data_IF_804252814883
#
_entry.id   IF_804252814883
#
_cell.length_a   1.000
_cell.length_b   1.000
_cell.length_c   1.000
_cell.angle_alpha   90.00
_cell.angle_beta   90.00
_cell.angle_gamma   90.00
#
_symmetry.space_group_name_H-M   'P 1'
#
loop_
_entity.id
_entity.type
_entity.pdbx_description
1 polymer ?
#
# COMPACT_ATOMS: atom_id res chain seq x y z
N UNK A 1 -3.91 8.76 -2.05
CA UNK A 1 -4.62 7.29 -0.84
C UNK A 1 -3.52 7.17 -0.35
N UNK A 2 -2.59 6.81 0.58
CA UNK A 2 -1.98 5.91 1.17
C UNK A 2 -2.66 5.00 2.47
N UNK A 3 -2.49 3.54 1.79
CA UNK A 3 -3.38 2.63 2.83
C UNK A 3 -1.86 1.92 4.14
N UNK A 4 -2.58 2.32 5.33
CA UNK A 4 -1.40 1.70 6.29
C UNK A 4 -0.23 2.85 6.63
N UNK A 5 -0.25 3.78 6.59
CA UNK A 5 0.64 4.73 6.39
C UNK A 5 1.98 4.80 7.54
N UNK A 6 1.73 3.84 8.68
CA UNK A 6 2.25 3.46 9.87
C UNK A 6 2.95 4.55 10.45
N UNK A 7 3.77 4.61 10.90
CA UNK A 7 4.56 5.77 11.39
C UNK A 7 4.80 7.19 10.61
N UNK A 8 4.08 7.17 9.31
CA UNK A 8 4.54 8.18 8.56
C UNK A 8 5.68 8.13 7.54
N UNK A 9 6.46 7.66 7.61
CA UNK A 9 7.93 7.88 6.88
C UNK A 9 7.57 7.95 5.40
N UNK A 10 6.40 7.61 4.76
CA UNK A 10 6.88 7.72 3.37
C UNK A 10 5.80 9.06 2.97
N UNK A 11 4.88 9.61 3.89
CA UNK A 11 4.39 10.75 3.56
C UNK A 11 4.57 12.05 3.05
N UNK A 12 6.21 12.46 3.44
CA UNK A 12 6.85 13.39 2.93
C UNK A 12 6.86 13.37 1.40
N UNK A 13 7.07 12.41 0.91
CA UNK A 13 7.66 12.25 -0.28
C UNK A 13 6.22 12.18 -1.13
N UNK A 14 5.37 11.33 -0.68
CA UNK A 14 3.97 11.49 -0.80
C UNK A 14 3.30 12.95 -1.27
N UNK A 15 3.83 14.31 -0.02
CA UNK A 15 3.57 15.31 -0.03
C UNK A 15 3.47 15.82 -1.02
N UNK A 16 4.63 15.74 -1.35
CA UNK A 16 5.93 16.69 -2.07
C UNK A 16 5.30 16.48 -3.75
N UNK A 17 4.58 14.84 -3.70
CA UNK A 17 4.41 14.65 -5.70
C UNK A 17 2.91 14.73 -5.43
N UNK A 18 2.32 15.38 -5.05
CA UNK A 18 0.76 15.39 -5.03
C UNK A 18 0.15 16.64 -4.01
N UNK A 19 -0.92 17.20 -4.63
CA UNK A 19 -1.54 18.19 -4.32
C UNK A 19 -2.53 17.98 -2.82
N UNK A 20 -3.00 16.87 -2.20
CA UNK A 20 -3.65 16.06 -1.79
C UNK A 20 -3.25 14.63 -1.43
N UNK A 21 -3.40 14.52 -0.21
CA UNK A 21 -2.53 12.94 0.41
C UNK A 21 -3.77 12.90 1.47
N UNK A 22 -4.05 11.81 1.34
CA UNK A 22 -5.23 10.81 2.24
C UNK A 22 -4.83 9.64 2.67
N UNK A 23 -4.20 10.17 4.12
CA UNK A 23 -4.02 8.52 4.70
C UNK A 23 -5.00 7.97 5.48
N UNK A 24 -4.84 6.05 5.07
CA UNK A 24 -5.85 5.98 5.94
C UNK A 24 -4.76 4.45 6.73
N UNK A 25 -6.03 4.38 7.90
CA UNK A 25 -5.17 3.61 9.38
C UNK A 25 -6.64 3.36 10.05
N UNK A 26 -6.40 1.91 10.29
CA UNK A 26 -7.78 1.49 11.30
C UNK A 26 -6.82 1.60 12.44
N UNK A 27 -5.63 1.96 12.85
CA UNK A 27 -5.06 1.94 14.18
C UNK A 27 -5.16 3.53 14.90
N UNK A 28 -5.71 3.83 15.46
CA UNK A 28 -6.19 5.67 16.09
C UNK A 28 -4.15 5.62 16.25
N UNK A 29 -3.57 4.55 16.99
CA UNK A 29 -2.12 5.00 17.44
C UNK A 29 -1.27 5.11 16.02
N UNK A 30 -1.25 4.09 15.31
CA UNK A 30 -0.34 4.40 14.00
C UNK A 30 -0.95 5.79 13.55
N UNK A 31 -1.67 6.36 13.62
CA UNK A 31 -2.12 7.83 13.27
C UNK A 31 -1.47 8.98 13.90
N UNK A 32 -1.65 8.57 15.13
CA UNK A 32 -1.01 9.55 16.09
C UNK A 32 0.31 9.68 15.95
N UNK A 33 1.03 8.50 15.48
CA UNK A 33 2.71 8.44 14.88
C UNK A 33 2.97 9.31 13.93
N UNK A 34 1.98 9.07 12.70
CA UNK A 34 1.47 9.98 11.47
C UNK A 34 1.60 11.21 11.14
N UNK A 35 0.65 11.35 12.91
CA UNK A 35 0.50 13.06 13.00
C UNK A 35 1.27 13.71 13.57
N UNK A 36 2.40 13.00 13.94
CA UNK A 36 3.48 13.24 15.11
C UNK A 36 4.99 13.75 13.77
N UNK A 37 4.96 12.60 12.72
CA UNK A 37 5.68 13.00 11.58
C UNK A 37 5.19 13.98 10.52
N UNK A 38 4.07 13.94 10.63
CA UNK A 38 3.70 14.96 9.52
C UNK A 38 3.84 16.64 10.20
N UNK A 39 3.92 16.25 11.31
CA UNK A 39 4.21 17.98 12.28
C UNK A 39 5.33 18.29 12.36
N UNK A 40 6.36 17.37 11.99
CA UNK A 40 7.82 17.15 12.34
C UNK A 40 8.07 17.66 10.95
N UNK A 41 7.50 17.57 9.93
CA UNK A 41 8.02 18.04 8.61
C UNK A 41 6.88 18.73 8.06
N UNK A 42 6.44 19.39 8.88
CA UNK A 42 5.35 20.44 8.34
C UNK A 42 4.81 20.32 7.48
N UNK A 43 3.58 19.04 7.06
CA UNK A 43 2.87 18.48 5.98
C UNK A 43 1.96 19.32 6.10
N UNK A 44 1.74 19.99 4.86
CA UNK A 44 0.15 20.80 4.95
C UNK A 44 -1.33 20.22 4.31
N UNK A 45 -0.67 18.91 3.24
CA UNK A 45 -1.33 18.64 2.40
C UNK A 45 -1.89 17.58 2.55
N UNK A 46 -1.36 16.63 3.94
CA UNK A 46 -1.90 15.52 4.17
C UNK A 46 -3.23 15.61 5.66
N UNK A 47 -4.41 14.53 5.17
CA UNK A 47 -5.21 14.65 5.91
C UNK A 47 -4.69 12.64 6.35
N UNK A 48 -5.39 12.99 7.99
CA UNK A 48 -5.08 11.65 8.36
C UNK A 48 -6.65 11.17 8.86
N UNK A 49 -7.03 10.02 8.43
CA UNK A 49 -8.69 9.51 8.50
C UNK A 49 -8.20 8.18 9.27
N UNK A 50 -9.22 7.59 10.49
CA UNK A 50 -9.21 6.03 10.95
C UNK A 50 -10.29 5.89 10.32
N UNK A 51 -9.77 4.91 9.33
CA UNK A 51 -11.03 4.15 8.23
C UNK A 51 -10.06 2.80 8.02
N UNK A 52 -11.02 2.18 7.89
CA UNK A 52 -10.60 0.59 6.72
C UNK A 52 -10.88 0.79 5.53
N UNK A 53 -9.75 0.69 4.70
CA UNK A 53 -9.69 1.12 3.17
C UNK A 53 -10.40 -0.20 3.06
N UNK A 54 -10.71 -1.20 3.45
CA UNK A 54 -11.72 -2.02 2.87
C UNK A 54 -13.00 -2.19 2.88
N UNK A 55 -13.61 -1.55 3.93
CA UNK A 55 -14.64 -1.99 4.19
C UNK A 55 -15.74 -0.69 4.11
N UNK A 56 -14.56 0.74 4.71
CA UNK A 56 -15.32 2.22 4.83
C UNK A 56 -15.20 2.68 3.12
N UNK A 57 -16.35 3.65 3.23
CA UNK A 57 -16.44 4.33 2.15
C UNK A 57 -15.72 5.02 1.95
N UNK A 58 -14.69 5.32 0.77
CA UNK A 58 -13.88 6.55 0.47
C UNK A 58 -13.72 6.65 -0.87
N UNK A 59 -13.63 7.37 -0.96
CA UNK A 59 -13.88 8.66 -2.53
C UNK A 59 -12.60 8.02 -3.21
N UNK A 60 -12.44 7.48 -4.01
CA UNK A 60 -11.26 7.07 -4.81
C UNK A 60 -10.22 8.19 -5.70
N UNK A 61 -9.27 8.19 -5.52
CA UNK A 61 -8.06 8.59 -5.88
C UNK A 61 -7.54 8.47 -7.38
N UNK A 62 -6.79 9.39 -7.95
CA UNK A 62 -5.82 9.08 -9.00
C UNK A 62 -4.43 8.18 -8.61
N UNK A 63 -4.48 8.11 -7.35
CA UNK A 63 -3.26 7.25 -7.05
C UNK A 63 -2.99 6.47 -6.01
N UNK A 64 -3.28 5.42 -5.95
CA UNK A 64 -3.29 4.71 -4.23
C UNK A 64 -2.24 4.13 -3.80
N UNK A 65 -1.24 4.21 -3.08
CA UNK A 65 -0.73 3.36 -1.52
C UNK A 65 -0.64 2.44 -1.30
N UNK A 66 0.39 1.16 -1.50
CA UNK A 66 -0.29 0.10 -0.65
C UNK A 66 1.47 -0.37 -0.43
N UNK A 67 1.98 -0.01 0.87
CA UNK A 67 3.66 0.30 0.63
C UNK A 67 3.74 -1.04 2.03
N UNK A 68 3.86 -2.19 2.18
CA UNK A 68 4.56 -3.30 3.08
C UNK A 68 2.98 -3.27 3.99
N UNK A 69 1.93 -3.39 3.41
CA UNK A 69 0.85 -3.47 4.17
C UNK A 69 0.23 -4.68 3.66
N UNK A 70 0.24 -5.25 2.46
CA UNK A 70 -0.88 -6.33 1.63
C UNK A 70 -0.56 -7.79 2.73
N UNK A 71 0.21 -7.86 2.83
CA UNK A 71 1.04 -9.14 3.78
C UNK A 71 0.46 -9.48 4.96
N UNK A 72 0.09 -8.35 5.27
CA UNK A 72 -1.03 -8.39 6.84
C UNK A 72 -2.84 -8.54 6.91
N UNK A 73 -3.26 -8.27 5.21
CA UNK A 73 -4.49 -8.88 4.89
C UNK A 73 -4.63 -10.28 4.98
N UNK A 74 -5.78 -10.86 5.57
CA UNK A 74 -6.07 -12.48 5.60
C UNK A 74 -6.15 -12.88 4.28
N UNK A 75 -6.88 -12.34 3.28
CA UNK A 75 -6.76 -13.12 1.97
C UNK A 75 -6.65 -11.14 0.97
N UNK A 76 -5.84 -11.63 0.65
CA UNK A 76 -4.54 -10.30 -0.08
C UNK A 76 -5.17 -10.38 -1.84
N UNK A 77 -6.17 -11.42 -2.02
CA UNK A 77 -6.24 -11.37 -3.36
C UNK A 77 -7.80 -10.71 -3.27
N UNK A 78 -8.78 -10.75 -2.53
CA UNK A 78 -9.52 -10.09 -2.33
C UNK A 78 -9.36 -8.68 -2.09
N UNK A 79 -8.45 -8.66 -0.99
CA UNK A 79 -7.76 -7.17 -0.77
C UNK A 79 -7.65 -6.01 -1.97
N UNK A 80 -6.93 -6.76 -2.67
CA UNK A 80 -6.49 -6.29 -4.03
C UNK A 80 -7.69 -5.49 -4.83
N UNK A 81 -8.64 -6.68 -5.35
CA UNK A 81 -9.92 -6.35 -5.53
C UNK A 81 -11.16 -5.24 -5.03
N UNK A 82 -10.46 -5.17 -3.42
CA UNK A 82 -11.42 -3.63 -3.13
C UNK A 82 -10.93 -2.49 -3.14
N UNK A 83 -9.23 -3.02 -2.87
CA UNK A 83 -8.63 -1.47 -2.99
C UNK A 83 -8.40 -0.84 -4.47
N UNK A 84 -8.40 -1.55 -5.83
CA UNK A 84 -8.64 -1.34 -6.79
C UNK A 84 -10.25 -0.15 -7.33
N UNK A 85 -11.07 -0.60 -6.26
CA UNK A 85 -12.20 0.38 -6.30
C UNK A 85 -11.58 1.71 -5.78
N UNK A 86 -11.09 1.83 -5.13
CA UNK A 86 -10.00 3.17 -4.97
C UNK A 86 -9.11 4.58 -5.56
N UNK A 87 -9.33 3.69 -6.47
CA UNK A 87 -8.64 4.08 -7.60
C UNK A 87 -9.54 4.37 -9.09
N UNK A 88 -9.28 5.68 -9.01
CA UNK A 88 -10.48 6.54 -10.54
C UNK A 88 -10.03 5.66 -11.63
N UNK A 89 -10.80 5.70 -12.60
CA UNK A 89 -10.51 5.19 -13.90
C UNK A 89 -9.30 6.14 -14.28
N UNK A 90 -8.35 5.14 -15.16
CA UNK A 90 -7.32 6.49 -15.29
C UNK A 90 -6.26 6.39 -14.43
N UNK A 91 -6.34 5.64 -13.06
CA UNK A 91 -5.59 5.95 -12.02
C UNK A 91 -4.90 5.17 -12.12
N UNK A 92 -4.01 4.90 -10.85
CA UNK A 92 -2.51 3.95 -10.41
C UNK A 92 -2.92 3.58 -9.22
N UNK A 93 -2.27 2.07 -8.91
CA UNK A 93 -1.81 1.66 -7.65
C UNK A 93 -0.67 1.38 -7.91
N UNK A 94 0.15 1.68 -6.87
CA UNK A 94 1.48 1.07 -6.51
C UNK A 94 1.67 0.60 -5.32
N UNK A 95 2.06 -1.24 -5.52
CA UNK A 95 2.24 -2.12 -4.26
C UNK A 95 3.40 -2.06 -4.08
N UNK A 96 4.48 -2.29 -2.76
CA UNK A 96 5.46 -2.53 -2.21
C UNK A 96 5.17 -3.78 -1.68
N UNK A 97 6.17 -4.87 -1.66
CA UNK A 97 5.95 -5.73 -0.95
C UNK A 97 7.17 -7.06 -1.26
N UNK A 98 7.37 -7.52 0.00
CA UNK A 98 8.32 -8.47 0.12
C UNK A 98 8.05 -9.77 -0.61
N UNK A 99 9.01 -10.08 -1.78
CA UNK A 99 8.83 -11.26 -2.92
C UNK A 99 8.69 -12.58 -1.55
N UNK A 100 8.58 -13.76 -2.26
CA UNK A 100 8.05 -14.89 -1.21
C UNK A 100 9.60 -14.94 -0.73
N UNK A 101 9.95 -15.57 0.56
CA UNK A 101 10.72 -16.57 1.14
C UNK A 101 10.73 -16.89 1.99
N UNK A 102 11.36 -17.71 3.08
CA UNK A 102 11.11 -18.97 3.59
C UNK A 102 11.46 -18.42 5.18
N UNK A 103 11.38 -17.16 6.07
CA UNK A 103 11.90 -16.78 7.47
C UNK A 103 10.65 -16.95 7.84
N UNK A 104 10.56 -17.90 8.33
CA UNK A 104 9.47 -18.10 9.53
C UNK A 104 9.14 -17.37 10.67
N UNK A 105 10.39 -16.85 10.99
CA UNK A 105 10.47 -16.11 12.11
C UNK A 105 9.57 -14.62 11.70
N UNK A 106 9.63 -14.35 10.56
CA UNK A 106 8.74 -12.91 10.39
C UNK A 106 7.55 -13.13 10.64
N UNK A 107 6.90 -14.08 10.90
CA UNK A 107 5.23 -13.86 11.12
C UNK A 107 5.09 -14.34 12.61
N UNK A 108 6.11 -14.57 13.66
CA UNK A 108 5.96 -14.48 15.23
C UNK A 108 6.79 -13.05 15.53
N UNK A 109 7.47 -12.18 14.81
CA UNK A 109 8.02 -11.59 15.32
C UNK A 109 7.79 -10.08 14.41
N UNK A 110 6.87 -10.27 13.43
CA UNK A 110 6.26 -8.91 13.11
C UNK A 110 4.93 -9.11 12.43
N UNK A 111 4.57 -9.97 13.02
CA UNK A 111 2.63 -10.06 12.48
C UNK A 111 2.36 -10.34 11.06
N UNK A 112 3.64 -11.01 10.20
CA UNK A 112 3.03 -11.10 9.19
C UNK A 112 1.93 -12.22 8.98
N UNK A 113 1.04 -12.56 7.91
CA UNK A 113 0.59 -13.57 7.48
C UNK A 113 0.66 -14.18 6.49
N UNK A 114 1.88 -13.67 5.30
CA UNK A 114 2.09 -13.99 4.17
C UNK A 114 3.98 -14.16 4.47
N UNK A 115 4.36 -14.76 4.05
CA UNK A 115 5.98 -14.76 3.80
C UNK A 115 6.43 -14.22 2.13
N UNK A 116 5.50 -13.21 2.05
CA UNK A 116 5.60 -12.35 0.76
C UNK A 116 4.76 -12.97 -0.70
N UNK A 117 5.16 -12.40 -2.00
CA UNK A 117 3.94 -12.55 -2.61
C UNK A 117 5.04 -13.24 -4.06
N UNK A 118 4.81 -14.24 -4.77
CA UNK A 118 5.61 -14.29 -6.13
C UNK A 118 5.01 -13.30 -6.64
N UNK A 119 5.52 -12.61 -7.99
CA UNK A 119 5.55 -11.65 -9.24
C UNK A 119 4.21 -12.04 -9.72
N UNK A 120 3.94 -13.32 -10.04
CA UNK A 120 2.75 -13.98 -10.68
C UNK A 120 1.62 -13.80 -10.11
N UNK A 121 1.63 -13.93 -8.88
CA UNK A 121 0.46 -13.95 -8.05
C UNK A 121 -0.13 -12.77 -8.07
N UNK A 122 0.58 -11.70 -8.07
CA UNK A 122 0.52 -10.20 -7.54
C UNK A 122 -0.08 -9.82 -8.97
N UNK A 123 0.51 -10.41 -10.08
CA UNK A 123 0.12 -9.98 -11.28
C UNK A 123 -1.38 -10.70 -11.50
N UNK A 124 -1.72 -12.02 -11.13
CA UNK A 124 -2.66 -12.62 -11.60
C UNK A 124 -4.03 -11.96 -10.56
N UNK A 125 -3.59 -11.92 -9.50
CA UNK A 125 -4.63 -10.93 -8.83
C UNK A 125 -4.98 -9.55 -8.89
N UNK A 126 -4.08 -8.63 -9.67
CA UNK A 126 -4.21 -7.29 -10.60
C UNK A 126 -5.65 -7.66 -11.19
N UNK A 127 -5.08 -8.64 -12.60
CA UNK A 127 -5.86 -8.89 -13.20
C UNK A 127 -7.38 -9.50 -12.99
N UNK A 128 -7.32 -9.85 -12.25
CA UNK A 128 -8.91 -10.07 -11.55
C UNK A 128 -9.46 -9.40 -10.64
N UNK A 129 -8.58 -8.32 -10.51
CA UNK A 129 -9.20 -7.02 -9.88
C UNK A 129 -9.51 -5.94 -11.31
N UNK A 130 -9.10 -5.60 -12.81
CA UNK A 130 -9.67 -5.31 -13.71
C UNK A 130 -8.46 -4.46 -13.68
N UNK A 131 -6.87 -3.98 -13.12
CA UNK A 131 -5.88 -3.76 -13.20
C UNK A 131 -5.20 -3.99 -14.18
N UNK A 132 -4.10 -3.51 -15.22
CA UNK A 132 -3.25 -4.09 -15.80
C UNK A 132 -1.88 -3.50 -14.88
N UNK A 133 -0.79 -4.51 -15.18
CA UNK A 133 0.54 -4.12 -15.12
C UNK A 133 1.06 -3.52 -16.21
N UNK A 134 2.22 -2.19 -15.32
CA UNK A 134 2.56 -1.25 -15.64
C UNK A 134 4.18 -1.84 -15.19
N UNK A 135 4.88 -0.93 -14.46
CA UNK A 135 6.59 -0.79 -14.67
C UNK A 135 6.50 -1.88 -13.23
N UNK A 136 7.68 -2.89 -12.76
CA UNK A 136 7.95 -3.48 -11.76
C UNK A 136 9.47 -3.24 -11.52
N UNK A 137 9.86 -3.03 -10.37
CA UNK A 137 11.12 -2.75 -9.84
C UNK A 137 11.44 -3.99 -9.09
N UNK A 138 12.37 -4.26 -8.61
CA UNK A 138 13.32 -5.67 -7.57
C UNK A 138 14.93 -5.33 -7.04
N UNK A 139 14.28 -5.14 -5.31
CA UNK A 139 15.49 -4.35 -5.07
C UNK A 139 16.07 -5.78 -3.82
N UNK A 140 16.92 -6.45 -3.86
CA UNK A 140 17.88 -7.22 -2.80
C UNK A 140 18.46 -5.81 -1.55
N UNK A 141 17.86 -6.82 -0.46
CA UNK A 141 18.30 -6.13 0.84
C UNK A 141 19.63 -7.19 1.41
N UNK A 142 20.07 -6.55 2.34
CA UNK A 142 21.30 -7.11 3.28
C UNK A 142 21.02 -7.80 3.53
N UNK A 143 19.85 -8.21 4.17
CA UNK A 143 19.35 -9.39 5.04
C UNK A 143 19.10 -10.46 4.15
N UNK A 144 19.26 -10.23 2.93
CA UNK A 144 18.63 -11.47 2.03
C UNK A 144 17.72 -11.77 1.16
N UNK A 145 16.57 -10.42 1.96
CA UNK A 145 15.13 -10.30 1.28
C UNK A 145 15.24 -9.50 0.23
N UNK A 146 14.18 -9.66 -0.60
CA UNK A 146 13.89 -9.23 -2.04
C UNK A 146 12.51 -8.35 -1.92
N UNK A 147 12.91 -6.88 -2.21
CA UNK A 147 11.30 -6.06 -2.42
C UNK A 147 11.03 -6.38 -3.89
N UNK A 148 9.80 -6.19 -3.74
CA UNK A 148 8.89 -5.69 -5.44
C UNK A 148 8.09 -4.54 -5.01
N UNK A 149 8.32 -3.74 -6.32
CA UNK A 149 7.45 -2.20 -6.22
C UNK A 149 6.59 -2.37 -7.83
N UNK A 150 5.72 -2.62 -7.37
CA UNK A 150 4.37 -3.01 -8.45
C UNK A 150 3.77 -1.78 -9.29
N UNK A 151 3.75 -1.23 -10.31
CA UNK A 151 2.59 -0.70 -10.56
C UNK A 151 1.71 -0.81 -11.90
N UNK A 152 0.18 -0.59 -11.18
CA UNK A 152 -0.58 -1.24 -12.00
C UNK A 152 -1.69 0.12 -12.16
N UNK A 153 -2.20 -0.37 -13.43
CA UNK A 153 -3.16 0.69 -14.19
C UNK A 153 -4.63 0.39 -13.73
N UNK A 154 -5.08 1.13 -13.60
CA UNK A 154 -6.78 0.92 -14.27
C UNK A 154 -7.16 1.96 -15.13
N UNK A 155 -7.58 1.05 -16.16
CA UNK A 155 -8.44 1.23 -17.76
C UNK A 155 -9.66 2.55 -17.27
N UNK A 156 -9.46 3.15 -18.14
CA UNK A 156 -10.23 4.30 -18.11
C UNK A 156 -12.08 4.24 -18.07
N UNK A 157 -12.03 2.85 -18.96
CA UNK A 157 -13.53 2.40 -18.89
C UNK A 157 -13.53 0.90 -18.42
#
# INVERSE_FOLDING_TARGET
IEVGPGDGGFLAELSSRFEQVLALDNSAQMLELARQTCTKHSLHNVELQLADALQDDVTAADCVVVNMVLHHFAAPAEALCLLARLVKPGGSLLITELCRHDQDWAKQACGDLWLGFDQDELALWADAAGLIPSESIYLGLKNGFQIQLRHFAKPDS
#
